data_IF_315800438038
#
_entry.id   IF_315800438038
#
_cell.length_a   1.000
_cell.length_b   1.000
_cell.length_c   1.000
_cell.angle_alpha   90.00
_cell.angle_beta   90.00
_cell.angle_gamma   90.00
#
_symmetry.space_group_name_H-M   'P 1'
#
loop_
_entity.id
_entity.type
_entity.pdbx_description
1 polymer ?
#
# COMPACT_ATOMS: atom_id res chain seq x y z
N UNK A 1 -11.08 8.77 -13.96
CA UNK A 1 -10.21 8.04 -13.41
C UNK A 1 -10.16 8.19 -11.72
N UNK A 2 -10.04 7.39 -10.73
CA UNK A 2 -9.92 7.71 -9.52
C UNK A 2 -8.65 6.96 -8.74
N UNK A 3 -8.40 7.13 -8.10
CA UNK A 3 -7.61 6.61 -7.08
C UNK A 3 -8.54 5.69 -5.24
N UNK A 4 -8.14 5.04 -5.28
CA UNK A 4 -8.68 3.83 -4.42
C UNK A 4 -7.46 3.20 -3.17
N UNK A 5 -7.32 4.23 -1.82
CA UNK A 5 -6.09 3.73 -1.14
C UNK A 5 -6.72 2.72 -0.06
N UNK A 6 -6.45 1.34 -0.33
CA UNK A 6 -6.97 0.19 0.87
C UNK A 6 -5.57 0.80 1.90
N UNK A 7 -6.44 0.92 3.52
CA UNK A 7 -5.15 1.54 4.50
C UNK A 7 -5.50 0.25 5.32
N UNK A 8 -4.46 0.11 6.38
CA UNK A 8 -4.79 -0.81 7.25
C UNK A 8 -3.55 -1.76 7.62
N UNK A 9 -3.90 -2.21 8.70
CA UNK A 9 -2.38 -3.08 9.48
C UNK A 9 -2.13 -3.84 9.16
N UNK A 10 -0.53 -4.36 9.10
CA UNK A 10 -0.05 -5.40 8.25
C UNK A 10 -0.98 -6.78 8.94
N UNK A 11 -0.94 -7.62 7.75
CA UNK A 11 -1.51 -8.86 7.52
C UNK A 11 -3.72 -8.69 7.54
N UNK A 12 -3.89 -7.71 7.38
CA UNK A 12 -5.55 -7.26 7.66
C UNK A 12 -6.11 -7.46 6.58
N UNK A 13 -6.19 -8.30 5.35
CA UNK A 13 -6.09 -8.54 3.88
C UNK A 13 -6.17 -7.42 2.65
N UNK A 14 -5.80 -6.39 2.76
CA UNK A 14 -5.34 -5.47 1.77
C UNK A 14 -5.27 -5.83 0.24
N UNK A 15 -4.33 -6.72 0.21
CA UNK A 15 -3.39 -7.78 -1.11
C UNK A 15 -4.84 -8.05 -1.33
N UNK A 16 -5.82 -9.24 -0.60
CA UNK A 16 -6.83 -10.29 -1.00
C UNK A 16 -7.97 -8.72 -1.40
N UNK A 17 -8.20 -7.94 -0.64
CA UNK A 17 -8.67 -7.26 -1.22
C UNK A 17 -8.90 -6.56 -2.19
N UNK A 18 -7.67 -5.69 -2.90
CA UNK A 18 -7.53 -5.28 -3.91
C UNK A 18 -7.64 -5.82 -5.50
N UNK A 19 -6.79 -7.35 -4.95
CA UNK A 19 -7.04 -8.26 -5.97
C UNK A 19 -8.58 -8.71 -6.66
N UNK A 20 -9.28 -8.86 -5.37
CA UNK A 20 -10.65 -9.05 -6.16
C UNK A 20 -11.40 -7.62 -6.06
N UNK A 21 -11.08 -6.46 -5.88
CA UNK A 21 -11.56 -5.13 -6.47
C UNK A 21 -11.29 -5.17 -7.93
N UNK A 22 -9.46 -5.31 -8.70
CA UNK A 22 -9.30 -5.57 -9.72
C UNK A 22 -10.16 -6.32 -10.27
N UNK A 23 -10.61 -7.50 -9.93
CA UNK A 23 -11.15 -8.16 -10.95
C UNK A 23 -12.97 -7.77 -11.36
N UNK A 24 -14.02 -6.79 -10.27
CA UNK A 24 -14.59 -6.41 -10.43
C UNK A 24 -14.76 -4.62 -10.78
N UNK A 25 -13.73 -3.97 -11.35
CA UNK A 25 -13.88 -3.02 -11.83
C UNK A 25 -12.83 -2.33 -12.81
N UNK A 26 -12.33 -2.26 -13.94
CA UNK A 26 -11.06 -1.18 -14.38
C UNK A 26 -10.35 -0.14 -13.47
N UNK A 27 -9.83 -1.10 -12.84
CA UNK A 27 -8.49 -0.67 -12.24
C UNK A 27 -7.42 -1.69 -12.06
N UNK A 28 -6.28 -0.94 -11.72
CA UNK A 28 -4.59 -1.86 -11.18
C UNK A 28 -4.42 -1.63 -10.16
N UNK A 29 -4.44 -2.79 -9.49
CA UNK A 29 -3.58 -3.42 -8.19
C UNK A 29 -2.10 -2.28 -7.56
N UNK A 30 -1.49 -1.48 -7.59
CA UNK A 30 -0.19 -1.27 -6.42
C UNK A 30 0.35 -1.57 -5.23
N UNK A 31 0.91 -2.00 -4.95
CA UNK A 31 1.15 -2.60 -3.52
C UNK A 31 2.46 -1.90 -3.21
N UNK A 32 2.15 -1.46 -2.33
CA UNK A 32 3.31 -0.43 -1.49
C UNK A 32 4.66 -1.57 -1.51
N UNK A 33 4.83 -2.79 -1.81
CA UNK A 33 5.85 -3.37 -1.88
C UNK A 33 6.76 -3.50 -3.41
N UNK A 34 5.57 -3.03 -4.44
CA UNK A 34 5.93 -3.43 -5.70
C UNK A 34 7.16 -2.23 -5.89
N UNK A 35 7.03 -0.97 -5.34
CA UNK A 35 7.68 -0.07 -5.19
C UNK A 35 8.94 -0.19 -4.52
N UNK A 36 8.35 -0.27 -3.32
CA UNK A 36 9.92 0.31 -2.09
C UNK A 36 10.91 -1.26 -2.48
N UNK A 37 10.27 -3.16 -2.81
CA UNK A 37 11.33 -4.08 -2.54
C UNK A 37 12.31 -3.31 -4.31
N UNK A 38 11.92 -2.99 -5.30
CA UNK A 38 12.87 -2.49 -5.95
C UNK A 38 14.11 -1.76 -5.52
N UNK A 39 13.61 -0.68 -4.53
CA UNK A 39 14.84 0.28 -4.01
C UNK A 39 15.58 -0.59 -2.88
N UNK A 40 14.60 -1.39 -2.08
CA UNK A 40 15.22 -2.47 -1.04
C UNK A 40 16.31 -3.52 -1.31
N UNK A 41 16.39 -3.99 -2.46
CA UNK A 41 16.99 -5.01 -2.96
C UNK A 41 18.34 -3.91 -3.09
N UNK A 42 18.85 -3.13 -3.36
CA UNK A 42 20.33 -2.37 -3.64
C UNK A 42 20.44 -1.79 -2.39
N UNK A 43 19.34 -0.99 -2.19
CA UNK A 43 19.76 0.36 -0.65
C UNK A 43 19.18 -0.45 0.40
N UNK A 44 18.60 -1.59 0.94
CA UNK A 44 18.06 -2.18 2.24
C UNK A 44 16.79 -1.07 2.45
N UNK A 45 15.85 -2.08 2.87
CA UNK A 45 14.59 -1.50 3.70
C UNK A 45 14.88 0.13 4.77
N UNK A 46 15.94 0.44 4.14
CA UNK A 46 16.52 2.31 4.43
C UNK A 46 15.22 3.44 4.32
N UNK A 47 16.05 4.83 4.76
CA UNK A 47 14.97 5.84 4.75
C UNK A 47 15.57 6.26 3.08
N UNK A 48 16.56 6.21 2.37
CA UNK A 48 16.37 6.19 1.01
C UNK A 48 15.39 5.72 0.12
N UNK A 49 15.43 4.44 0.44
CA UNK A 49 14.72 3.26 -0.46
C UNK A 49 13.06 3.59 -0.05
N UNK A 50 12.79 4.06 0.96
CA UNK A 50 11.24 4.99 1.53
C UNK A 50 11.14 5.94 0.68
N UNK A 51 12.13 7.10 0.66
CA UNK A 51 12.18 8.33 0.26
C UNK A 51 11.58 8.09 -1.42
N UNK A 52 13.00 7.36 -1.91
CA UNK A 52 12.47 6.83 -3.50
C UNK A 52 11.32 6.14 -3.96
N UNK A 53 10.77 5.08 -3.12
CA UNK A 53 9.49 4.61 -3.50
C UNK A 53 8.38 5.68 -3.08
N UNK A 54 8.28 6.32 -2.56
CA UNK A 54 7.23 7.39 -2.37
C UNK A 54 7.30 8.71 -3.59
N UNK A 55 9.05 8.94 -3.98
CA UNK A 55 8.63 9.64 -5.25
C UNK A 55 8.20 9.29 -6.51
N UNK A 56 8.10 7.81 -6.47
CA UNK A 56 8.47 6.61 -7.51
C UNK A 56 6.42 7.11 -7.76
N UNK A 57 5.77 6.79 -6.51
CA UNK A 57 4.43 6.59 -6.87
C UNK A 57 3.92 7.97 -6.77
N UNK A 58 4.02 9.39 -6.53
CA UNK A 58 3.85 9.99 -6.65
C UNK A 58 3.55 10.88 -8.25
N UNK A 59 5.03 10.54 -8.82
CA UNK A 59 5.09 10.73 -9.73
C UNK A 59 4.35 9.76 -11.35
N UNK A 60 4.16 8.55 -10.95
CA UNK A 60 3.63 7.28 -11.08
C UNK A 60 1.80 8.21 -11.16
N UNK A 61 1.26 8.26 -10.14
CA UNK A 61 -0.21 9.17 -10.06
C UNK A 61 -0.09 10.40 -10.72
N UNK A 62 1.21 11.18 -10.39
CA UNK A 62 1.04 12.27 -11.81
C UNK A 62 0.66 12.05 -13.13
N UNK A 63 1.36 10.72 -13.49
CA UNK A 63 2.12 10.86 -15.09
C UNK A 63 0.60 10.15 -15.39
N UNK A 64 -0.52 9.14 -14.39
CA UNK A 64 -1.75 8.41 -14.82
C UNK A 64 -2.99 9.86 -15.01
N UNK A 65 -2.77 11.12 -13.83
CA UNK A 65 -3.83 11.63 -14.18
C UNK A 65 -3.54 12.64 -15.14
N UNK A 66 -2.12 12.68 -15.51
CA UNK A 66 -1.97 13.58 -17.14
C UNK A 66 -2.10 13.17 -18.58
N UNK A 67 -2.43 11.56 -18.72
CA UNK A 67 -2.74 11.34 -19.90
C UNK A 67 -3.76 10.01 -19.80
N UNK A 68 -4.76 10.38 -19.23
CA UNK A 68 -5.79 9.66 -19.56
C UNK A 68 -6.41 8.53 -20.60
N UNK A 69 -6.19 9.10 -21.90
CA UNK A 69 -6.29 8.32 -22.78
C UNK A 69 -5.05 7.26 -23.55
N UNK A 70 -4.13 7.72 -22.83
CA UNK A 70 -2.72 6.22 -23.22
C UNK A 70 -2.79 5.64 -22.00
N UNK A 71 -3.44 6.07 -20.38
CA UNK A 71 -3.68 4.84 -19.58
C UNK A 71 -3.99 3.21 -19.78
N UNK A 72 -3.41 2.51 -19.59
CA UNK A 72 -4.14 1.13 -19.87
C UNK A 72 -5.24 0.63 -18.86
N UNK A 73 -5.60 1.39 -17.72
CA UNK A 73 -6.50 1.36 -16.50
C UNK A 73 -7.16 2.73 -16.44
N UNK A 74 -8.79 2.74 -15.35
CA UNK A 74 -9.09 3.86 -15.19
C UNK A 74 -8.89 4.42 -13.87
N UNK A 75 -8.80 3.35 -13.22
CA UNK A 75 -8.53 3.38 -11.06
C UNK A 75 -7.20 2.83 -11.14
N UNK A 76 -6.27 3.35 -10.23
CA UNK A 76 -5.49 2.74 -8.76
C UNK A 76 -6.12 2.74 -8.11
N UNK A 77 -6.21 1.40 -8.11
CA UNK A 77 -5.77 0.29 -6.62
C UNK A 77 -4.29 0.48 -5.89
N UNK A 78 -4.49 1.47 -4.38
CA UNK A 78 -3.16 1.92 -4.08
C UNK A 78 -3.25 0.87 -2.66
N UNK A 79 -2.65 0.32 -2.33
CA UNK A 79 -2.54 -0.03 -0.64
C UNK A 79 -1.27 0.28 0.15
N UNK A 80 -1.27 0.68 1.17
CA UNK A 80 -0.15 1.38 1.66
C UNK A 80 -0.78 1.07 3.52
N UNK A 81 0.24 1.02 4.59
CA UNK A 81 0.43 0.86 5.79
C UNK A 81 0.26 2.25 6.46
N UNK A 82 -0.32 2.56 7.27
CA UNK A 82 -0.05 4.31 7.74
C UNK A 82 -0.36 4.25 9.06
N UNK A 83 0.99 4.81 9.84
CA UNK A 83 0.64 5.30 11.10
C UNK A 83 -0.27 6.80 11.36
N UNK A 84 -1.79 6.72 11.73
CA UNK A 84 -2.56 7.66 11.62
C UNK A 84 -1.80 8.89 12.98
N UNK A 85 -0.64 8.49 13.71
CA UNK A 85 -0.13 9.18 14.58
C UNK A 85 1.13 9.96 14.07
N UNK A 86 1.46 9.28 12.54
CA UNK A 86 2.35 9.70 11.67
C UNK A 86 1.98 10.73 11.33
N UNK A 87 2.65 12.52 11.30
CA UNK A 87 2.28 13.55 10.48
C UNK A 87 2.89 13.41 9.04
N UNK A 88 3.55 12.13 9.13
CA UNK A 88 4.96 12.28 7.88
C UNK A 88 3.73 11.03 6.97
N UNK A 89 3.17 10.37 7.64
CA UNK A 89 2.12 9.18 6.65
C UNK A 89 0.65 10.33 6.46
N UNK A 90 0.69 11.10 6.80
CA UNK A 90 -1.00 12.04 7.17
C UNK A 90 -0.36 12.78 5.90
N UNK A 91 0.38 13.63 5.76
CA UNK A 91 0.99 14.15 4.55
C UNK A 91 1.18 13.30 3.25
N UNK A 92 1.92 12.37 3.64
CA UNK A 92 1.86 11.42 2.64
C UNK A 92 0.39 11.42 1.79
N UNK A 93 -0.62 10.84 2.63
CA UNK A 93 -1.86 10.55 2.00
C UNK A 93 -2.42 11.82 1.66
N UNK A 94 -1.96 13.01 1.95
CA UNK A 94 -2.75 14.18 1.85
C UNK A 94 -1.60 14.54 0.22
N UNK A 95 -0.30 14.12 -0.32
CA UNK A 95 0.17 14.86 -1.15
C UNK A 95 -0.52 13.60 -2.52
N UNK A 96 -0.66 12.42 -2.06
CA UNK A 96 -1.15 11.46 -3.11
C UNK A 96 -2.57 12.16 -3.62
N UNK A 97 -3.75 12.61 -2.09
CA UNK A 97 -5.35 12.82 -2.84
C UNK A 97 -5.27 14.13 -3.35
N UNK A 98 -4.43 14.70 -3.33
CA UNK A 98 -4.11 16.36 -4.37
C UNK A 98 -3.82 16.41 -5.32
N UNK A 99 -3.30 15.26 -5.75
CA UNK A 99 -3.05 14.99 -7.00
C UNK A 99 -3.98 14.64 -8.30
N UNK A 100 -5.04 13.82 -7.42
CA UNK A 100 -6.19 13.25 -8.10
C UNK A 100 -6.84 14.76 -7.84
N UNK A 101 -7.33 15.36 -6.89
CA UNK A 101 -8.65 16.70 -6.86
C UNK A 101 -7.98 17.75 -7.60
N UNK A 102 -6.97 17.40 -7.84
CA UNK A 102 -6.72 19.17 -8.27
C UNK A 102 -6.92 18.65 -10.23
N UNK A 103 -6.70 17.41 -10.19
CA UNK A 103 -7.32 16.98 -11.43
C UNK A 103 -8.70 16.76 -11.49
N UNK A 104 -9.18 17.17 -10.82
CA UNK A 104 -10.91 16.81 -10.88
C UNK A 104 -11.24 15.42 -11.04
N UNK A 105 -10.06 14.53 -10.15
CA UNK A 105 -10.59 12.86 -9.82
C UNK A 105 -10.80 12.37 -8.54
N UNK A 106 -11.88 11.47 -8.98
CA UNK A 106 -11.78 10.97 -7.48
C UNK A 106 -11.16 10.41 -6.56
N UNK A 107 -10.85 10.60 -5.20
CA UNK A 107 -9.80 9.73 -4.43
C UNK A 107 -11.23 9.26 -3.36
N UNK A 108 -10.85 7.80 -3.10
CA UNK A 108 -11.45 6.89 -1.95
C UNK A 108 -10.45 6.21 -0.66
N UNK A 109 -10.65 6.36 0.12
CA UNK A 109 -10.18 5.45 1.25
C UNK A 109 -10.55 4.60 1.83
N UNK A 110 -10.89 3.97 2.29
CA UNK A 110 -10.51 2.35 2.74
C UNK A 110 -9.98 1.49 3.50
N UNK A 111 -10.10 1.79 4.80
CA UNK A 111 -9.67 1.21 5.75
C UNK A 111 -10.14 -0.42 6.32
N UNK A 112 -9.14 -1.21 6.60
CA UNK A 112 -9.59 -2.93 6.37
C UNK A 112 -9.15 -2.88 7.81
N UNK A 113 -9.98 -2.92 8.56
CA UNK A 113 -9.55 -3.14 10.22
C UNK A 113 -9.71 -5.04 10.27
N UNK A 114 -8.98 -5.56 11.55
CA UNK A 114 -9.25 -7.04 11.79
C UNK A 114 -8.55 -7.19 13.29
N UNK A 115 -9.03 -7.95 14.21
CA UNK A 115 -8.47 -8.37 15.42
C UNK A 115 -6.73 -9.01 15.45
N UNK A 116 -6.23 -8.64 16.05
CA UNK A 116 -4.98 -9.38 16.00
C UNK A 116 -4.56 -10.33 16.09
N UNK A 117 -5.76 -11.36 16.59
CA UNK A 117 -5.69 -12.82 16.68
C UNK A 117 -5.81 -13.49 14.96
N UNK A 118 -6.85 -12.55 14.55
CA UNK A 118 -7.11 -13.27 13.19
C UNK A 118 -5.54 -12.70 11.91
N UNK A 119 -5.37 -11.34 12.44
CA UNK A 119 -3.97 -10.87 12.13
C UNK A 119 -2.76 -12.08 11.68
N UNK A 120 -2.47 -12.21 12.97
CA UNK A 120 -1.21 -13.71 13.26
C UNK A 120 -2.09 -14.35 12.53
N UNK A 121 -2.83 -15.10 12.70
CA UNK A 121 -3.45 -16.36 11.93
C UNK A 121 -2.94 -16.20 10.37
N UNK A 122 -3.33 -15.40 9.54
CA UNK A 122 -3.14 -14.65 8.45
C UNK A 122 -1.66 -14.92 7.85
N UNK A 123 -1.00 -14.10 9.13
CA UNK A 123 -0.04 -13.89 8.93
C UNK A 123 1.56 -14.90 8.33
N UNK A 124 1.29 -16.42 8.28
CA UNK A 124 1.40 -17.84 7.98
C UNK A 124 0.95 -18.53 6.96
N UNK A 125 0.48 -17.70 6.53
CA UNK A 125 -0.67 -18.27 5.32
C UNK A 125 0.51 -18.73 4.29
N UNK A 126 0.27 -19.88 3.12
CA UNK A 126 1.26 -19.78 2.22
C UNK A 126 1.23 -18.55 0.93
N UNK A 127 0.05 -17.96 0.40
CA UNK A 127 -0.53 -16.92 -0.35
C UNK A 127 0.69 -15.39 0.22
N UNK A 128 0.91 -15.44 1.19
CA UNK A 128 0.97 -14.11 1.76
C UNK A 128 2.66 -14.32 1.60
N UNK A 129 3.12 -15.50 2.04
CA UNK A 129 4.78 -16.33 1.88
C UNK A 129 5.30 -15.92 0.67
N UNK A 130 4.56 -16.63 -0.51
CA UNK A 130 4.70 -16.39 -1.73
C UNK A 130 5.06 -15.12 -2.73
N UNK A 131 4.16 -13.78 -2.07
CA UNK A 131 4.06 -13.11 -2.45
C UNK A 131 4.86 -11.66 -1.43
N UNK A 132 5.98 -12.27 -0.70
CA UNK A 132 6.29 -11.19 -0.43
C UNK A 132 8.02 -11.52 0.41
N UNK A 133 8.73 -12.16 -0.22
CA UNK A 133 9.86 -12.46 -0.02
C UNK A 133 10.76 -12.24 0.96
N UNK A 134 10.71 -11.21 1.64
CA UNK A 134 10.61 -10.40 2.60
C UNK A 134 10.02 -11.11 4.17
N UNK A 135 9.26 -11.47 3.60
CA UNK A 135 8.28 -12.92 4.67
C UNK A 135 8.25 -13.82 4.81
N UNK A 136 9.48 -14.91 4.67
CA UNK A 136 10.29 -15.68 4.71
C UNK A 136 10.59 -15.99 5.93
N UNK A 137 11.08 -15.09 6.46
CA UNK A 137 11.53 -15.29 8.11
C UNK A 137 9.60 -15.00 8.62
N UNK A 138 9.11 -16.28 9.16
CA UNK A 138 8.36 -15.61 10.34
C UNK A 138 8.60 -15.26 11.61
N UNK A 139 9.13 -15.65 12.37
CA UNK A 139 9.74 -14.80 13.13
C UNK A 139 10.60 -13.68 13.34
N UNK A 140 10.99 -12.97 12.28
CA UNK A 140 10.93 -11.70 12.69
C UNK A 140 9.25 -10.95 12.18
N UNK A 141 8.62 -11.51 11.38
CA UNK A 141 7.52 -10.99 10.60
C UNK A 141 6.44 -11.32 11.49
N UNK A 142 6.42 -12.27 12.56
CA UNK A 142 5.64 -12.13 13.90
C UNK A 142 6.21 -11.26 14.80
N UNK A 143 7.17 -11.07 15.31
CA UNK A 143 7.87 -9.74 15.92
C UNK A 143 7.66 -8.40 15.40
N UNK A 144 7.80 -7.78 13.93
CA UNK A 144 6.61 -6.83 13.30
C UNK A 144 5.74 -6.73 13.51
N UNK A 145 4.44 -7.88 13.88
CA UNK A 145 3.28 -7.85 13.85
C UNK A 145 3.04 -7.38 15.46
N UNK A 146 3.85 -7.41 16.42
CA UNK A 146 3.69 -7.51 17.83
C UNK A 146 4.04 -6.37 18.43
N UNK A 147 5.16 -5.55 17.68
CA UNK A 147 5.90 -4.47 17.81
C UNK A 147 4.80 -2.97 16.96
N UNK A 148 4.01 -3.56 16.09
CA UNK A 148 3.36 -2.35 15.41
C UNK A 148 1.87 -2.61 16.11
N UNK A 149 1.70 -3.57 16.69
CA UNK A 149 0.57 -3.64 17.20
C UNK A 149 0.41 -2.96 18.49
N UNK A 150 1.32 -2.31 19.10
CA UNK A 150 1.79 -1.30 20.19
C UNK A 150 2.18 0.11 19.68
N UNK A 151 2.27 0.39 18.69
CA UNK A 151 2.33 1.81 18.22
C UNK A 151 0.60 2.15 17.80
N UNK A 152 -0.05 1.48 17.40
CA UNK A 152 -1.07 1.53 16.99
C UNK A 152 -2.23 1.27 17.69
N UNK A 153 -2.35 2.06 19.18
CA UNK A 153 -3.24 1.57 20.08
C UNK A 153 -3.93 3.36 20.15
#
# INVERSE_FOLDING_TARGET
MALIVLIGSQAVGKMTVGKELEKQIDGKLLFNHQTLDLFADFLGYSKDAFLLSDRTRKELFKAFVNNPETNTTKTIIFTVVIDFDSAYDIEFLQDISSIFLEANQKVYFVELVAALRVRLKRNVHEERLKAKPSKRDTNFSRRELLTSTLKNR
#
